data_IF_330085817206
#
_entry.id   IF_330085817206
#
_cell.length_a   1.000
_cell.length_b   1.000
_cell.length_c   1.000
_cell.angle_alpha   90.00
_cell.angle_beta   90.00
_cell.angle_gamma   90.00
#
_symmetry.space_group_name_H-M   'P 1'
#
loop_
_entity.id
_entity.type
_entity.pdbx_description
1 polymer ?
#
# COMPACT_ATOMS: atom_id res chain seq x y z
N UNK A 1 10.95 -15.26 62.81
CA UNK A 1 9.61 -15.14 61.88
C UNK A 1 9.51 -14.12 61.20
N UNK A 2 9.40 -12.41 61.41
CA UNK A 2 9.41 -11.58 60.28
C UNK A 2 10.20 -11.67 59.30
N UNK A 3 11.31 -11.89 59.49
CA UNK A 3 12.39 -11.98 58.23
C UNK A 3 11.78 -12.97 56.90
N UNK A 4 12.08 -13.94 57.64
CA UNK A 4 11.61 -15.50 56.60
C UNK A 4 10.33 -15.40 56.03
N UNK A 5 9.44 -14.89 56.33
CA UNK A 5 8.16 -13.75 55.55
C UNK A 5 8.24 -13.05 54.33
N UNK A 6 9.56 -12.32 54.46
CA UNK A 6 9.65 -11.32 53.11
C UNK A 6 10.31 -11.84 52.57
N UNK A 7 11.10 -12.93 52.66
CA UNK A 7 11.90 -14.00 51.67
C UNK A 7 10.92 -14.72 50.79
N UNK A 8 10.08 -14.87 51.52
CA UNK A 8 9.11 -16.29 50.75
C UNK A 8 7.66 -15.01 50.26
N UNK A 9 7.80 -13.92 50.06
CA UNK A 9 6.80 -12.85 49.69
C UNK A 9 7.64 -12.61 48.60
N UNK A 10 9.10 -12.35 48.42
CA UNK A 10 9.50 -12.21 47.27
C UNK A 10 10.01 -12.94 46.38
N UNK A 11 9.89 -14.25 46.72
CA UNK A 11 10.32 -15.21 46.12
C UNK A 11 8.79 -15.41 45.24
N UNK A 12 7.69 -15.51 45.72
CA UNK A 12 6.45 -15.40 45.58
C UNK A 12 6.48 -14.75 44.37
N UNK A 13 6.27 -13.60 44.58
CA UNK A 13 6.94 -12.39 43.52
C UNK A 13 7.28 -12.61 42.20
N UNK A 14 8.50 -13.04 42.45
CA UNK A 14 9.12 -13.42 41.22
C UNK A 14 9.13 -14.62 40.33
N UNK A 15 8.25 -15.45 40.94
CA UNK A 15 7.73 -16.62 40.61
C UNK A 15 6.27 -16.05 39.66
N UNK A 16 5.34 -14.85 39.94
CA UNK A 16 4.18 -15.02 39.74
C UNK A 16 4.53 -13.60 38.58
N UNK A 17 5.49 -12.63 38.88
CA UNK A 17 5.95 -11.31 38.02
C UNK A 17 7.18 -11.71 36.87
N UNK A 18 8.24 -11.85 37.84
CA UNK A 18 9.43 -12.48 36.84
C UNK A 18 9.35 -13.63 35.63
N UNK A 19 9.34 -15.03 36.29
CA UNK A 19 9.19 -15.98 35.95
C UNK A 19 8.39 -15.81 34.27
N UNK A 20 7.12 -14.96 34.66
CA UNK A 20 6.39 -15.58 33.36
C UNK A 20 6.44 -14.34 32.32
N UNK A 21 6.95 -12.97 32.84
CA UNK A 21 7.54 -12.34 31.92
C UNK A 21 8.44 -12.41 31.06
N UNK A 22 9.90 -12.97 32.11
CA UNK A 22 10.75 -13.73 31.19
C UNK A 22 10.36 -14.76 30.11
N UNK A 23 9.78 -15.85 30.38
CA UNK A 23 9.30 -16.89 29.67
C UNK A 23 8.29 -16.04 28.34
N UNK A 24 7.68 -15.07 28.41
CA UNK A 24 6.93 -14.07 27.37
C UNK A 24 7.79 -14.02 26.59
N UNK A 25 8.82 -12.91 27.30
CA UNK A 25 9.67 -12.29 26.38
C UNK A 25 10.72 -13.08 25.61
N UNK A 26 11.04 -14.37 26.36
CA UNK A 26 12.14 -15.82 25.97
C UNK A 26 11.09 -16.44 24.71
N UNK A 27 9.86 -16.29 24.73
CA UNK A 27 9.11 -16.93 23.79
C UNK A 27 8.64 -16.00 22.25
N UNK A 28 8.89 -14.40 22.78
CA UNK A 28 8.83 -13.50 21.64
C UNK A 28 10.32 -13.64 21.05
N UNK A 29 11.37 -13.84 21.75
CA UNK A 29 12.53 -13.33 21.00
C UNK A 29 12.76 -14.80 19.95
N UNK A 30 12.24 -16.18 20.58
CA UNK A 30 11.97 -17.30 19.95
C UNK A 30 11.66 -16.83 18.48
N UNK A 31 9.99 -16.71 18.72
CA UNK A 31 9.52 -16.40 17.42
C UNK A 31 10.23 -15.38 16.59
N UNK A 32 11.14 -14.26 17.15
CA UNK A 32 11.42 -13.21 16.60
C UNK A 32 12.94 -14.11 15.83
N UNK A 33 13.25 -15.16 16.46
CA UNK A 33 14.72 -15.42 16.02
C UNK A 33 14.28 -16.43 14.23
N UNK A 34 13.06 -16.90 13.99
CA UNK A 34 12.71 -17.89 13.36
C UNK A 34 11.80 -16.97 11.45
N UNK A 35 12.11 -15.52 11.77
CA UNK A 35 12.03 -14.49 11.01
C UNK A 35 12.70 -14.29 9.75
N UNK A 36 12.28 -14.17 8.47
CA UNK A 36 13.18 -14.09 7.43
C UNK A 36 14.20 -13.15 7.03
N UNK A 37 15.18 -13.37 6.68
CA UNK A 37 15.71 -12.28 6.39
C UNK A 37 16.11 -12.09 4.46
N UNK A 38 15.65 -10.45 4.39
CA UNK A 38 15.71 -9.99 3.21
C UNK A 38 16.71 -9.31 2.88
N UNK A 39 17.00 -9.25 1.74
CA UNK A 39 17.98 -7.87 1.37
C UNK A 39 17.29 -7.34 0.61
N UNK A 40 16.98 -5.98 0.91
CA UNK A 40 16.90 -5.03 0.63
C UNK A 40 17.58 -3.77 -0.22
N UNK A 41 17.22 -3.19 -0.99
CA UNK A 41 17.99 -2.13 -1.64
C UNK A 41 17.73 -0.95 -1.27
N UNK A 42 18.48 -0.17 -0.87
CA UNK A 42 18.36 1.20 -0.38
C UNK A 42 18.31 2.32 -1.21
N UNK A 43 17.51 3.47 -1.08
CA UNK A 43 17.90 4.70 -1.56
C UNK A 43 19.32 5.50 -2.18
N UNK A 44 19.82 4.82 -1.47
CA UNK A 44 21.36 5.32 -1.53
C UNK A 44 22.39 4.25 -2.16
N UNK A 45 21.35 3.31 -2.98
CA UNK A 45 22.18 1.96 -3.80
C UNK A 45 22.58 1.06 -2.78
N UNK A 46 22.66 1.02 -1.42
CA UNK A 46 23.40 0.12 -0.50
C UNK A 46 21.97 -1.02 -0.95
N UNK A 47 22.33 -2.62 -0.33
CA UNK A 47 21.79 -3.58 0.27
C UNK A 47 21.94 -4.31 1.18
N UNK A 48 21.12 -4.04 1.94
CA UNK A 48 20.62 -4.10 3.37
C UNK A 48 19.84 -5.50 3.56
N UNK A 49 20.57 -6.19 4.97
CA UNK A 49 19.72 -6.93 5.20
C UNK A 49 18.99 -6.73 6.57
N UNK A 50 17.44 -7.00 6.51
CA UNK A 50 16.50 -6.82 7.17
C UNK A 50 15.49 -8.49 7.52
N UNK A 51 15.36 -8.39 8.75
CA UNK A 51 14.11 -9.09 8.68
C UNK A 51 12.90 -8.63 8.47
N UNK A 52 12.05 -9.74 7.97
CA UNK A 52 11.08 -9.38 6.84
C UNK A 52 9.85 -8.45 7.62
N UNK A 53 9.99 -8.62 9.23
CA UNK A 53 8.80 -7.70 9.84
C UNK A 53 9.40 -6.71 10.20
N UNK A 54 10.47 -5.99 10.00
CA UNK A 54 10.68 -5.24 10.10
C UNK A 54 11.00 -4.17 9.00
N UNK A 55 11.30 -4.75 7.83
CA UNK A 55 10.86 -4.42 6.20
C UNK A 55 9.46 -3.55 6.59
N UNK A 56 8.76 -4.53 6.97
CA UNK A 56 7.07 -4.33 6.66
C UNK A 56 6.43 -3.04 7.75
N UNK A 57 7.34 -3.02 8.50
CA UNK A 57 7.14 -2.05 9.47
C UNK A 57 7.16 -0.92 8.91
N UNK A 58 8.55 -0.55 8.15
CA UNK A 58 9.06 0.66 7.40
C UNK A 58 8.25 0.55 6.27
N UNK A 59 7.54 -0.21 5.57
CA UNK A 59 6.34 -0.08 4.65
C UNK A 59 5.35 0.48 4.79
N UNK A 60 4.88 -0.33 6.04
CA UNK A 60 3.42 -0.07 6.47
C UNK A 60 3.10 1.89 6.78
N UNK A 61 4.21 2.04 7.95
CA UNK A 61 4.98 3.46 8.28
C UNK A 61 4.50 4.36 7.31
N UNK A 62 5.12 3.99 5.99
CA UNK A 62 5.35 4.77 4.73
C UNK A 62 3.65 4.89 4.07
N UNK A 63 3.09 3.80 4.07
CA UNK A 63 1.92 3.71 2.76
C UNK A 63 0.70 3.86 3.61
N UNK A 64 0.71 3.71 5.01
CA UNK A 64 -0.37 4.33 5.54
C UNK A 64 -0.22 5.08 6.69
N UNK A 65 -1.32 6.00 7.19
CA UNK A 65 -1.32 7.03 8.18
C UNK A 65 -1.36 6.16 9.53
N UNK A 66 -0.64 6.40 10.19
CA UNK A 66 -0.64 5.71 11.70
C UNK A 66 -1.81 5.16 12.37
N UNK A 67 -2.62 6.86 12.38
CA UNK A 67 -3.90 6.73 12.96
C UNK A 67 -4.82 5.97 12.46
N UNK A 68 -4.70 5.11 11.40
CA UNK A 68 -5.49 4.33 10.66
C UNK A 68 -6.23 3.58 11.64
N UNK A 69 -6.93 2.77 11.45
CA UNK A 69 -8.03 1.27 12.29
C UNK A 69 -6.72 0.21 12.19
N UNK A 70 -6.72 -0.39 13.32
CA UNK A 70 -5.35 -1.67 12.93
C UNK A 70 -5.77 -2.85 12.57
N UNK A 71 -7.06 -2.93 12.24
CA UNK A 71 -7.35 -4.02 11.11
C UNK A 71 -7.03 -3.45 10.14
N UNK A 72 -6.96 -2.33 9.87
CA UNK A 72 -6.75 -2.06 8.47
C UNK A 72 -4.91 -1.87 8.08
N UNK A 73 -4.65 -1.76 9.18
CA UNK A 73 -3.10 -1.60 9.16
C UNK A 73 -2.62 -3.10 8.96
N UNK A 74 -3.42 -3.90 9.44
CA UNK A 74 -3.15 -5.64 9.15
C UNK A 74 -3.37 -5.76 8.08
N UNK A 75 -4.17 -5.52 7.53
CA UNK A 75 -4.55 -5.86 5.92
C UNK A 75 -3.38 -5.30 5.40
N UNK A 76 -2.70 -4.26 5.49
CA UNK A 76 -1.61 -3.57 4.75
C UNK A 76 -0.50 -4.38 5.13
N UNK A 77 -0.11 -4.50 6.50
CA UNK A 77 0.98 -5.27 6.95
C UNK A 77 1.15 -7.30 5.42
N UNK A 78 -0.37 -7.63 5.41
CA UNK A 78 -0.59 -8.55 4.75
C UNK A 78 0.04 -8.77 3.77
N UNK A 79 -0.95 -7.48 2.76
CA UNK A 79 -0.78 -7.39 1.57
C UNK A 79 0.97 -6.65 1.13
N UNK A 80 1.57 -6.46 1.98
CA UNK A 80 2.95 -5.65 1.87
C UNK A 80 3.64 -7.25 1.91
N UNK A 81 3.30 -8.03 2.71
CA UNK A 81 4.16 -9.24 3.06
C UNK A 81 4.02 -10.39 2.11
N UNK A 82 2.61 -9.93 1.39
CA UNK A 82 2.64 -10.87 0.18
C UNK A 82 3.09 -10.61 -1.12
N UNK A 83 3.60 -9.15 -1.29
CA UNK A 83 3.97 -8.37 -2.16
C UNK A 83 5.43 -9.37 -1.89
N UNK A 84 6.51 -8.79 -1.00
CA UNK A 84 7.69 -9.44 -0.60
C UNK A 84 7.63 -10.77 -0.95
N UNK A 85 6.76 -11.65 -0.59
CA UNK A 85 7.13 -13.14 -0.79
C UNK A 85 7.25 -13.68 -2.13
N UNK A 86 6.36 -12.67 -3.09
CA UNK A 86 6.08 -12.91 -4.60
C UNK A 86 7.17 -12.71 -4.99
N UNK A 87 7.85 -11.51 -4.87
CA UNK A 87 9.49 -10.81 -5.26
C UNK A 87 10.42 -11.97 -5.03
N UNK A 88 10.34 -12.36 -3.74
CA UNK A 88 11.53 -13.28 -3.61
C UNK A 88 11.41 -14.89 -4.10
N UNK A 89 10.25 -14.86 -4.46
CA UNK A 89 10.11 -16.22 -5.03
C UNK A 89 9.76 -16.42 -6.59
N UNK A 90 9.99 -14.87 -7.24
CA UNK A 90 10.65 -14.84 -8.59
C UNK A 90 11.93 -14.29 -8.93
N UNK A 91 12.67 -14.05 -7.49
CA UNK A 91 14.29 -13.84 -7.45
C UNK A 91 14.92 -14.82 -7.42
N UNK A 92 14.50 -16.71 -6.90
CA UNK A 92 15.45 -17.31 -7.16
C UNK A 92 15.32 -17.59 -8.45
N UNK A 93 15.55 -16.88 -9.57
CA UNK A 93 14.65 -17.29 -11.26
C UNK A 93 15.85 -16.16 -11.27
N UNK A 94 16.28 -14.85 -10.86
CA UNK A 94 16.93 -13.55 -11.16
C UNK A 94 18.26 -12.78 -10.69
N UNK A 95 19.04 -12.93 -11.56
CA UNK A 95 20.63 -13.19 -10.94
C UNK A 95 20.46 -11.55 -10.33
N UNK A 96 19.81 -10.72 -9.72
CA UNK A 96 19.59 -9.63 -8.82
C UNK A 96 20.43 -9.13 -7.19
N UNK A 97 20.88 -8.80 -6.72
CA UNK A 97 21.67 -9.06 -5.75
C UNK A 97 21.08 -8.29 -4.42
N UNK A 98 19.56 -8.60 -4.95
CA UNK A 98 18.61 -7.59 -3.89
C UNK A 98 17.17 -8.48 -4.14
N UNK A 99 16.31 -8.77 -2.91
CA UNK A 99 14.99 -9.51 -3.01
C UNK A 99 14.26 -8.24 -2.99
N UNK A 100 14.18 -7.39 -2.35
CA UNK A 100 12.97 -5.94 -2.87
C UNK A 100 13.78 -5.01 -2.70
N UNK A 101 13.29 -3.95 -3.41
CA UNK A 101 13.54 -2.32 -3.47
C UNK A 101 12.59 -1.21 -2.74
N UNK A 102 13.20 -0.29 -2.55
CA UNK A 102 12.50 1.13 -1.55
C UNK A 102 12.21 1.98 -2.53
N UNK A 103 12.71 1.94 -3.94
CA UNK A 103 12.51 2.87 -4.66
C UNK A 103 10.91 3.16 -5.42
N UNK A 104 10.63 4.41 -6.12
CA UNK A 104 9.76 4.69 -6.58
C UNK A 104 8.68 3.56 -7.33
N UNK A 105 9.51 2.55 -7.86
CA UNK A 105 9.25 1.58 -8.40
C UNK A 105 8.15 0.26 -8.32
N UNK A 106 8.65 0.49 -6.78
CA UNK A 106 7.82 -0.54 -5.73
C UNK A 106 7.20 0.04 -4.67
N UNK A 107 7.73 -0.55 -3.30
CA UNK A 107 6.53 -0.06 -1.70
C UNK A 107 7.23 0.90 -1.33
N UNK A 108 6.70 1.91 -1.01
CA UNK A 108 7.36 3.01 -0.14
C UNK A 108 7.70 2.73 0.97
N UNK A 109 9.22 3.11 1.81
CA UNK A 109 9.34 2.37 2.81
C UNK A 109 10.08 3.49 3.55
N UNK A 110 10.16 3.99 4.75
CA UNK A 110 10.48 4.51 6.09
C UNK A 110 11.55 4.40 6.89
N UNK A 111 12.47 4.27 7.20
CA UNK A 111 13.48 3.81 8.74
C UNK A 111 13.22 4.37 9.29
N UNK A 112 13.69 3.62 10.21
CA UNK A 112 13.59 4.24 12.53
C UNK A 112 13.51 6.09 12.09
N UNK A 113 15.21 6.22 11.56
CA UNK A 113 15.25 7.73 11.55
C UNK A 113 14.00 8.66 11.03
N UNK A 114 14.13 8.30 9.97
CA UNK A 114 11.95 9.12 8.74
C UNK A 114 11.49 9.29 10.00
N UNK A 115 11.12 7.50 10.77
CA UNK A 115 9.56 7.57 11.51
C UNK A 115 9.79 8.32 12.34
N UNK A 116 10.89 8.80 13.48
CA UNK A 116 10.83 10.02 14.33
C UNK A 116 10.64 11.19 14.07
N UNK A 117 11.55 11.48 12.79
CA UNK A 117 11.32 12.85 11.74
C UNK A 117 10.15 12.99 11.58
N UNK A 118 9.07 12.41 10.87
CA UNK A 118 7.70 12.09 10.71
C UNK A 118 6.84 12.30 11.90
N UNK A 119 7.38 11.74 13.10
CA UNK A 119 5.96 12.16 14.08
C UNK A 119 6.68 12.57 15.63
N UNK A 120 7.99 12.64 15.02
CA UNK A 120 8.61 13.53 16.24
C UNK A 120 8.41 12.50 17.77
N UNK A 121 9.41 12.80 18.68
CA UNK A 121 9.58 12.12 19.86
C UNK A 121 8.24 11.33 20.52
N UNK A 122 6.94 12.20 20.70
CA UNK A 122 5.67 11.86 21.35
C UNK A 122 5.25 10.58 20.65
N UNK A 123 4.90 11.11 18.89
CA UNK A 123 3.92 10.14 18.67
C UNK A 123 4.70 8.81 18.32
N UNK A 124 5.98 9.17 17.98
CA UNK A 124 6.84 8.75 17.49
C UNK A 124 6.26 6.76 17.97
N UNK A 125 6.80 6.92 19.62
CA UNK A 125 6.52 5.71 20.43
C UNK A 125 5.33 5.19 20.41
N UNK A 126 4.09 5.75 20.24
CA UNK A 126 2.53 5.65 19.74
C UNK A 126 2.43 4.81 18.78
N UNK A 127 2.60 5.29 17.76
CA UNK A 127 2.72 5.09 16.13
C UNK A 127 3.16 3.81 15.97
N UNK A 128 4.65 3.87 15.91
CA UNK A 128 5.17 2.83 16.15
C UNK A 128 4.94 1.67 16.92
N UNK A 129 4.52 1.79 18.21
CA UNK A 129 4.22 0.56 18.51
C UNK A 129 2.78 -0.21 18.19
N UNK A 130 1.97 1.08 17.64
CA UNK A 130 0.33 0.62 16.83
C UNK A 130 0.59 -0.27 15.53
N UNK A 131 1.56 0.50 15.12
CA UNK A 131 1.97 -0.47 13.85
C UNK A 131 2.42 -1.62 13.64
N UNK A 132 3.94 -1.87 14.91
CA UNK A 132 4.22 -3.13 15.42
C UNK A 132 3.43 -4.49 15.89
N UNK A 133 2.24 -3.91 16.50
CA UNK A 133 1.20 -4.40 16.62
C UNK A 133 0.66 -5.08 15.43
N UNK A 134 0.20 -3.93 14.72
CA UNK A 134 -0.22 -4.98 13.32
C UNK A 134 0.19 -5.53 12.39
N UNK A 135 1.87 -5.52 12.43
CA UNK A 135 2.82 -6.17 11.87
C UNK A 135 3.11 -7.76 12.19
N UNK A 136 3.22 -7.75 13.46
CA UNK A 136 3.58 -8.92 14.32
C UNK A 136 1.97 -9.38 14.33
N UNK A 137 0.42 -8.71 14.65
CA UNK A 137 -0.62 -9.55 14.53
C UNK A 137 -0.80 -10.52 13.58
N UNK A 138 -0.25 -10.05 12.51
CA UNK A 138 -0.02 -10.60 10.90
C UNK A 138 1.20 -11.67 10.93
N UNK A 139 1.96 -11.63 11.61
CA UNK A 139 3.32 -12.64 11.15
C UNK A 139 2.76 -13.54 10.28
N UNK A 140 3.90 -13.87 9.54
CA UNK A 140 3.80 -14.82 8.62
C UNK A 140 2.61 -14.73 7.23
N UNK A 141 1.25 -14.15 7.50
CA UNK A 141 0.34 -14.34 7.19
C UNK A 141 0.00 -13.40 5.28
N UNK A 142 0.29 -14.52 4.52
CA UNK A 142 0.07 -13.79 2.90
C UNK A 142 -0.94 -14.35 2.73
N UNK A 143 -1.71 -13.75 1.36
CA UNK A 143 -2.19 -13.90 0.31
C UNK A 143 -1.96 -14.96 -0.84
N UNK A 144 -2.50 -16.14 -1.12
CA UNK A 144 -1.83 -17.37 -2.04
C UNK A 144 -3.99 -17.36 -2.97
N UNK A 145 -3.81 -18.03 -4.10
CA UNK A 145 -4.50 -17.92 -5.42
C UNK A 145 -3.71 -18.83 -6.07
N UNK A 146 -4.65 -19.95 -6.95
CA UNK A 146 -3.73 -20.91 -7.27
C UNK A 146 -2.60 -21.61 -7.66
N UNK A 147 -2.18 -21.67 -5.61
CA UNK A 147 -0.58 -22.41 -5.46
C UNK A 147 0.11 -21.20 -5.62
N UNK A 148 0.04 -19.92 -6.04
CA UNK A 148 1.21 -18.86 -5.49
C UNK A 148 0.62 -17.85 -5.23
N UNK A 149 2.02 -16.93 -4.65
CA UNK A 149 1.74 -15.75 -4.14
C UNK A 149 0.93 -14.87 -4.73
N UNK A 150 -0.52 -13.93 -4.46
CA UNK A 150 -1.43 -12.95 -5.62
C UNK A 150 -0.24 -11.60 -5.55
N UNK A 151 -0.29 -11.00 -6.84
CA UNK A 151 -0.38 -9.43 -7.09
C UNK A 151 -0.89 -8.62 -6.08
N UNK A 152 -0.51 -8.67 -4.77
CA UNK A 152 -1.28 -8.16 -3.64
C UNK A 152 -1.18 -6.47 -3.86
N UNK A 153 -1.59 -5.79 -4.71
CA UNK A 153 -1.56 -4.26 -5.34
C UNK A 153 -2.64 -3.71 -4.40
N UNK A 154 -2.51 -2.20 -4.07
CA UNK A 154 -2.89 -1.64 -3.25
C UNK A 154 -2.94 0.13 -3.73
N UNK A 155 -3.85 0.80 -3.25
CA UNK A 155 -3.80 2.66 -3.34
C UNK A 155 -4.57 3.01 -2.89
N UNK A 156 -4.32 4.34 -2.50
CA UNK A 156 -4.96 5.37 -1.92
C UNK A 156 -6.09 5.57 -1.54
N UNK A 157 -6.97 5.74 -2.09
CA UNK A 157 -8.27 6.21 -2.74
C UNK A 157 -8.79 5.88 -3.74
N UNK A 158 -9.87 4.79 -3.91
CA UNK A 158 -10.73 4.65 -5.13
C UNK A 158 -11.86 6.10 -5.74
N UNK A 159 -12.26 6.51 -4.38
CA UNK A 159 -12.87 7.86 -4.52
C UNK A 159 -14.46 7.20 -4.53
N UNK A 160 -15.28 7.94 -5.80
CA UNK A 160 -16.48 7.78 -5.90
C UNK A 160 -17.13 6.30 -6.54
N UNK A 161 -16.47 5.39 -6.90
CA UNK A 161 -16.45 4.34 -7.74
C UNK A 161 -15.76 3.18 -6.83
N UNK A 162 -16.33 2.03 -7.43
CA UNK A 162 -15.46 0.56 -7.24
C UNK A 162 -14.01 0.44 -7.25
N UNK A 163 -13.52 -0.30 -7.61
CA UNK A 163 -12.05 -0.79 -7.18
C UNK A 163 -12.20 -1.31 -9.02
N UNK A 164 -11.01 -1.77 -9.52
CA UNK A 164 -10.62 -1.69 -10.90
C UNK A 164 -10.28 -2.94 -11.19
N UNK A 165 -10.70 -3.72 -12.34
CA UNK A 165 -10.50 -4.78 -12.90
C UNK A 165 -8.79 -4.42 -13.21
N UNK A 166 -7.80 -5.62 -13.08
CA UNK A 166 -6.33 -5.62 -13.40
C UNK A 166 -6.10 -5.22 -15.23
N UNK A 167 -7.18 -6.30 -15.75
CA UNK A 167 -6.92 -6.32 -17.23
C UNK A 167 -7.92 -4.70 -18.08
N UNK A 168 -8.37 -4.12 -17.14
CA UNK A 168 -8.44 -2.32 -17.47
C UNK A 168 -7.95 -1.56 -17.17
N UNK A 169 -6.93 -1.74 -16.19
CA UNK A 169 -5.83 -0.98 -16.23
C UNK A 169 -4.26 -1.36 -16.63
N UNK A 170 -3.86 -2.66 -16.79
CA UNK A 170 -2.65 -3.53 -17.27
C UNK A 170 -3.50 -4.28 -18.18
N UNK A 171 -2.75 -5.21 -18.88
CA UNK A 171 -3.29 -6.01 -19.81
C UNK A 171 -3.27 -7.56 -19.57
N UNK A 172 -3.02 -7.71 -18.60
CA UNK A 172 -3.27 -9.41 -18.33
C UNK A 172 -3.84 -9.20 -16.66
N UNK A 173 -5.34 -10.22 -17.36
CA UNK A 173 -6.16 -10.46 -16.01
C UNK A 173 -5.36 -11.14 -14.95
N UNK A 174 -5.79 -10.59 -13.93
CA UNK A 174 -5.64 -11.42 -12.68
C UNK A 174 -7.63 -11.60 -11.64
N UNK A 175 -7.76 -13.46 -11.62
CA UNK A 175 -8.79 -13.91 -11.08
C UNK A 175 -9.36 -12.65 -9.97
N UNK A 176 -8.09 -12.60 -9.16
CA UNK A 176 -8.12 -11.91 -7.75
C UNK A 176 -8.38 -10.38 -7.56
N UNK A 177 -8.24 -9.84 -8.76
CA UNK A 177 -8.37 -8.03 -8.86
C UNK A 177 -9.81 -7.97 -9.71
N UNK A 178 -10.51 -8.03 -8.97
CA UNK A 178 -12.17 -7.46 -9.55
C UNK A 178 -12.48 -6.16 -9.18
N UNK A 179 -13.42 -6.01 -10.03
CA UNK A 179 -14.46 -4.61 -9.53
C UNK A 179 -15.06 -5.23 -8.39
N UNK A 180 -14.64 -4.50 -6.75
CA UNK A 180 -15.45 -4.30 -5.65
C UNK A 180 -15.63 -3.12 -5.30
N UNK A 181 -16.67 -3.32 -4.16
CA UNK A 181 -17.09 -1.89 -3.62
C UNK A 181 -15.78 -1.24 -3.19
N UNK A 182 -15.38 -0.08 -3.10
CA UNK A 182 -14.43 0.41 -2.36
C UNK A 182 -14.03 0.82 -1.05
N UNK A 183 -15.83 0.31 -0.14
CA UNK A 183 -15.67 0.56 1.39
C UNK A 183 -15.25 1.55 1.16
N UNK A 184 -15.09 2.82 0.82
CA UNK A 184 -14.58 4.20 1.41
C UNK A 184 -16.67 5.01 1.77
N UNK A 185 -16.50 5.22 3.04
CA UNK A 185 -17.56 6.33 3.47
C UNK A 185 -17.83 7.35 2.88
N UNK A 186 -16.49 8.12 2.48
CA UNK A 186 -16.32 9.47 2.22
C UNK A 186 -15.94 9.82 0.74
N UNK A 187 -16.91 9.27 -0.44
CA UNK A 187 -16.85 9.38 -1.59
C UNK A 187 -15.68 10.21 -2.11
N UNK A 188 -16.00 12.17 -1.85
CA UNK A 188 -14.90 13.08 -2.18
C UNK A 188 -13.66 13.43 -1.39
N UNK A 189 -13.02 12.42 -0.80
CA UNK A 189 -12.24 12.62 0.28
C UNK A 189 -11.17 13.07 -0.65
N UNK A 190 -10.96 12.97 -1.39
CA UNK A 190 -10.02 12.64 -2.76
C UNK A 190 -10.41 13.18 -3.70
N UNK A 191 -10.69 14.79 -4.10
CA UNK A 191 -10.64 15.49 -4.97
C UNK A 191 -9.42 16.23 -5.02
N UNK A 192 -9.33 16.07 -6.51
CA UNK A 192 -8.09 17.07 -6.64
C UNK A 192 -8.10 17.71 -8.33
N UNK A 193 -8.44 18.83 -8.16
CA UNK A 193 -8.16 19.87 -9.33
C UNK A 193 -7.14 20.58 -9.65
N UNK A 194 -6.65 20.16 -11.20
CA UNK A 194 -5.42 20.79 -11.68
C UNK A 194 -5.85 21.47 -12.95
N UNK A 195 -5.00 23.07 -13.09
CA UNK A 195 -5.50 23.18 -14.31
C UNK A 195 -4.24 23.13 -15.09
N UNK A 196 -4.24 23.74 -17.04
CA UNK A 196 -3.25 23.85 -17.53
C UNK A 196 -3.46 25.22 -18.41
N UNK A 197 -2.73 25.63 -18.34
CA UNK A 197 -2.19 26.52 -19.52
C UNK A 197 -2.63 25.78 -20.91
N UNK A 198 -2.64 26.61 -22.36
CA UNK A 198 -2.42 25.85 -23.39
C UNK A 198 -0.71 25.28 -23.79
N UNK A 199 -0.47 26.49 -23.16
CA UNK A 199 1.38 26.19 -23.64
C UNK A 199 2.15 25.40 -22.44
N UNK A 200 1.61 25.39 -21.02
CA UNK A 200 1.91 24.27 -20.24
C UNK A 200 1.53 22.94 -20.87
N UNK A 201 -0.16 23.05 -21.61
CA UNK A 201 -0.42 21.34 -22.13
C UNK A 201 0.61 20.97 -23.34
N UNK A 202 1.17 21.78 -24.04
CA UNK A 202 1.76 21.63 -25.04
C UNK A 202 3.22 21.15 -24.61
N UNK A 203 3.67 21.88 -23.47
CA UNK A 203 5.02 21.33 -22.98
C UNK A 203 5.11 20.34 -22.56
N UNK A 204 3.84 19.96 -21.47
CA UNK A 204 4.10 18.56 -20.85
C UNK A 204 3.74 17.76 -21.73
N UNK A 205 3.28 17.80 -22.89
CA UNK A 205 3.07 16.65 -24.05
C UNK A 205 4.11 16.22 -25.00
N UNK A 206 5.43 17.69 -24.59
CA UNK A 206 6.32 17.13 -25.45
C UNK A 206 5.90 17.67 -27.13
N UNK A 207 5.08 19.13 -27.25
CA UNK A 207 5.14 19.13 -28.60
C UNK A 207 5.28 20.74 -28.49
N UNK A 208 6.14 20.92 -29.37
CA UNK A 208 6.32 22.48 -29.47
C UNK A 208 6.01 23.04 -30.44
N UNK A 209 5.17 22.22 -31.69
CA UNK A 209 4.73 22.88 -32.66
C UNK A 209 3.61 23.96 -32.40
N UNK A 210 3.61 25.34 -32.93
CA UNK A 210 2.68 26.13 -32.53
C UNK A 210 1.65 26.34 -32.02
N UNK A 211 1.71 26.30 -30.36
CA UNK A 211 0.93 26.01 -29.48
C UNK A 211 -0.31 27.00 -29.75
N UNK A 212 -1.32 26.53 -29.95
CA UNK A 212 -3.01 27.08 -29.92
C UNK A 212 -3.48 27.39 -29.09
N UNK A 213 -4.43 28.36 -28.62
CA UNK A 213 -5.56 27.82 -27.74
C UNK A 213 -6.42 26.46 -28.02
N UNK A 214 -6.90 26.32 -27.26
CA UNK A 214 -7.22 25.19 -26.92
C UNK A 214 -9.34 25.02 -27.58
N UNK A 215 -9.88 24.31 -27.87
CA UNK A 215 -11.02 23.77 -28.25
C UNK A 215 -11.44 23.33 -27.96
N UNK A 216 -13.14 23.00 -27.32
CA UNK A 216 -13.84 21.68 -26.58
C UNK A 216 -13.20 19.73 -27.47
N UNK A 217 -12.53 19.98 -28.72
CA UNK A 217 -12.64 18.64 -29.18
C UNK A 217 -10.66 18.30 -28.55
N UNK A 218 -10.20 19.23 -27.84
CA UNK A 218 -9.03 19.00 -27.44
C UNK A 218 -8.26 18.22 -26.71
N UNK A 219 -9.22 17.79 -25.65
CA UNK A 219 -9.45 16.95 -24.87
C UNK A 219 -10.46 15.94 -24.62
N UNK A 220 -10.82 14.97 -24.53
CA UNK A 220 -11.97 13.96 -24.99
C UNK A 220 -11.41 12.60 -24.28
N UNK A 221 -12.26 12.19 -23.53
CA UNK A 221 -12.55 10.56 -23.18
C UNK A 221 -12.50 9.88 -23.97
N UNK A 222 -12.44 8.56 -24.42
CA UNK A 222 -12.36 7.60 -25.66
C UNK A 222 -12.85 6.65 -25.20
N UNK A 223 -12.70 5.99 -24.42
CA UNK A 223 -12.93 4.63 -23.85
C UNK A 223 -12.89 4.74 -22.96
N UNK A 224 -14.12 4.46 -21.27
CA UNK A 224 -13.89 4.50 -20.01
C UNK A 224 -13.79 2.60 -20.02
N UNK A 225 -13.61 2.47 -19.09
CA UNK A 225 -13.70 0.96 -18.26
C UNK A 225 -14.95 0.43 -17.38
N UNK A 226 -15.37 -0.49 -17.40
CA UNK A 226 -16.85 -0.95 -16.97
C UNK A 226 -17.01 -0.32 -15.62
N UNK A 227 -16.13 0.43 -14.83
CA UNK A 227 -17.20 1.05 -13.96
C UNK A 227 -16.72 2.75 -13.79
N UNK A 228 -16.44 2.88 -15.30
CA UNK A 228 -16.57 3.96 -16.04
C UNK A 228 -15.39 5.49 -15.67
N UNK A 229 -14.27 4.48 -15.62
CA UNK A 229 -13.17 5.16 -15.08
C UNK A 229 -12.60 5.75 -16.99
N UNK A 230 -11.69 6.50 -16.80
CA UNK A 230 -10.89 6.77 -18.20
C UNK A 230 -10.12 5.93 -18.77
N UNK A 231 -9.82 4.90 -19.78
CA UNK A 231 -9.36 3.97 -20.33
C UNK A 231 -8.27 4.57 -21.35
N UNK A 232 -8.39 5.18 -22.59
CA UNK A 232 -7.76 5.68 -23.15
C UNK A 232 -8.47 7.13 -23.16
N UNK A 233 -7.07 8.53 -23.71
CA UNK A 233 -7.36 9.66 -23.81
C UNK A 233 -7.27 10.19 -25.08
N UNK A 234 -7.85 11.07 -25.91
CA UNK A 234 -7.41 12.30 -26.77
C UNK A 234 -6.98 13.54 -26.08
N UNK A 235 -6.10 14.27 -26.18
CA UNK A 235 -5.31 15.17 -25.95
C UNK A 235 -4.67 16.18 -27.31
N UNK A 236 -4.99 16.90 -27.32
CA UNK A 236 -4.27 17.45 -28.70
C UNK A 236 -3.92 16.85 -29.67
N UNK A 237 -5.14 15.91 -30.15
CA UNK A 237 -5.17 14.82 -31.27
C UNK A 237 -4.45 13.73 -30.85
N UNK A 238 -3.27 13.79 -30.06
CA UNK A 238 -2.61 12.16 -29.43
C UNK A 238 -3.50 11.40 -28.84
N UNK A 239 -3.43 10.27 -28.99
CA UNK A 239 -4.11 9.30 -27.79
C UNK A 239 -2.85 8.64 -26.86
N UNK A 240 -3.50 8.88 -25.59
CA UNK A 240 -2.59 8.51 -24.51
C UNK A 240 -3.64 7.25 -23.63
N UNK A 241 -2.83 6.49 -22.97
CA UNK A 241 -3.53 5.16 -22.04
C UNK A 241 -3.88 6.02 -21.03
N UNK A 242 -5.07 6.32 -20.23
CA UNK A 242 -5.24 6.84 -19.13
C UNK A 242 -4.12 7.13 -17.64
N UNK A 243 -3.82 5.86 -17.55
CA UNK A 243 -2.73 5.76 -16.74
C UNK A 243 -1.29 6.58 -17.22
N UNK A 244 -0.76 6.95 -18.25
CA UNK A 244 0.08 7.49 -19.14
C UNK A 244 -0.62 8.86 -18.84
N UNK A 245 -1.45 9.24 -19.10
CA UNK A 245 -1.76 10.93 -19.35
C UNK A 245 -1.49 11.33 -17.84
N UNK A 246 -1.98 10.49 -16.96
CA UNK A 246 -1.93 10.50 -15.34
C UNK A 246 -0.83 11.12 -14.86
N UNK A 247 0.27 10.15 -15.32
CA UNK A 247 1.47 10.60 -14.60
C UNK A 247 2.12 11.50 -15.22
N UNK A 248 1.59 11.62 -16.93
CA UNK A 248 2.14 12.87 -17.83
C UNK A 248 1.84 14.15 -16.97
N UNK A 249 0.48 14.52 -16.53
CA UNK A 249 -0.47 15.69 -16.31
C UNK A 249 -0.13 15.59 -14.63
N UNK A 250 -0.02 14.99 -13.94
CA UNK A 250 0.33 15.14 -12.64
C UNK A 250 -0.91 14.83 -12.16
N UNK A 251 -1.89 14.21 -12.21
CA UNK A 251 -3.06 13.79 -11.81
C UNK A 251 -3.24 12.71 -10.82
N UNK A 252 -4.35 12.67 -10.01
CA UNK A 252 -4.88 11.61 -8.78
C UNK A 252 -4.73 10.48 -9.36
N UNK A 253 -5.73 9.96 -10.40
CA UNK A 253 -6.47 8.95 -10.53
C UNK A 253 -6.61 9.68 -12.14
N UNK A 254 -7.40 8.29 -12.75
CA UNK A 254 -8.47 8.39 -13.49
C UNK A 254 -9.81 8.76 -14.04
N UNK A 255 -10.26 8.58 -13.09
CA UNK A 255 -11.76 8.96 -12.69
C UNK A 255 -11.22 11.03 -12.32
N UNK A 256 -12.20 11.09 -13.59
CA UNK A 256 -12.04 12.63 -14.15
C UNK A 256 -13.12 13.08 -14.89
N UNK A 257 -13.01 14.74 -14.45
CA UNK A 257 -14.07 15.45 -15.34
C UNK A 257 -13.20 16.68 -15.97
N UNK A 258 -13.32 17.13 -16.59
CA UNK A 258 -12.59 18.18 -17.30
C UNK A 258 -13.70 19.54 -17.73
N UNK A 259 -13.09 20.69 -17.86
CA UNK A 259 -13.31 21.59 -18.54
C UNK A 259 -12.33 22.42 -19.96
N UNK A 260 -13.01 22.42 -20.18
CA UNK A 260 -12.08 23.22 -21.83
C UNK A 260 -12.65 24.17 -21.89
N UNK A 261 -11.33 25.42 -21.82
CA UNK A 261 -11.37 26.67 -22.23
C UNK A 261 -10.55 27.02 -23.43
N UNK A 262 -10.53 28.25 -24.17
CA UNK A 262 -9.36 28.50 -24.89
C UNK A 262 -8.08 28.77 -24.30
N UNK A 263 -7.67 29.15 -23.20
CA UNK A 263 -6.52 29.93 -22.54
C UNK A 263 -6.51 28.63 -21.47
N UNK A 264 -7.53 27.68 -21.19
CA UNK A 264 -7.28 26.58 -20.08
C UNK A 264 -8.28 25.26 -20.15
N UNK A 265 -7.30 24.27 -20.20
CA UNK A 265 -8.11 22.82 -19.43
C UNK A 265 -8.10 23.02 -18.01
N UNK A 266 -9.03 22.85 -17.34
CA UNK A 266 -9.07 22.24 -15.82
C UNK A 266 -9.21 20.82 -15.89
N UNK A 267 -8.65 19.78 -15.18
CA UNK A 267 -9.22 18.72 -14.54
C UNK A 267 -9.34 18.04 -13.45
N UNK A 268 -10.45 17.62 -13.08
CA UNK A 268 -10.78 17.13 -11.46
C UNK A 268 -11.02 15.56 -11.67
N UNK A 269 -10.47 15.25 -10.50
CA UNK A 269 -10.04 13.90 -10.95
C UNK A 269 -10.36 13.74 -9.11
N UNK A 270 -10.93 12.09 -8.70
CA UNK A 270 -11.77 11.88 -7.89
C UNK A 270 -11.08 10.32 -7.43
N UNK A 271 -10.38 10.27 -6.10
CA UNK A 271 -9.56 9.25 -5.67
C UNK A 271 -8.05 9.69 -5.90
N UNK A 272 -7.58 8.38 -5.31
CA UNK A 272 -5.96 8.56 -5.59
C UNK A 272 -4.97 7.01 -5.51
N UNK A 273 -4.84 7.13 -6.82
CA UNK A 273 -4.30 5.93 -7.19
C UNK A 273 -4.56 5.08 -8.46
N UNK A 274 -4.24 3.97 -8.70
CA UNK A 274 -4.26 2.83 -9.78
C UNK A 274 -5.75 2.41 -9.70
N UNK A 275 -6.47 2.48 -8.32
CA UNK A 275 -7.90 1.96 -8.36
C UNK A 275 -7.76 0.21 -8.21
N UNK A 276 -7.08 -0.27 -8.52
CA UNK A 276 -6.91 -2.06 -8.73
C UNK A 276 -6.61 -2.27 -6.79
N UNK A 277 -7.11 -3.58 -6.72
CA UNK A 277 -6.45 -4.27 -5.31
C UNK A 277 -7.21 -3.43 -4.02
N UNK A 278 -6.48 -3.33 -3.02
CA UNK A 278 -7.23 -2.69 -1.47
C UNK A 278 -6.88 -1.27 -1.92
N UNK A 279 -8.21 -0.56 -1.63
CA UNK A 279 -8.11 0.53 -0.90
C UNK A 279 -7.84 1.11 0.27
N UNK A 280 -6.76 1.79 0.74
CA UNK A 280 -6.21 1.74 1.84
C UNK A 280 -7.41 2.49 3.07
N UNK A 281 -7.99 3.54 2.05
CA UNK A 281 -8.88 4.65 2.97
C UNK A 281 -10.19 3.91 3.16
N UNK A 282 -10.72 2.85 2.20
CA UNK A 282 -11.43 1.70 2.53
C UNK A 282 -11.76 0.92 3.30
N UNK A 283 -10.45 0.26 3.46
CA UNK A 283 -9.83 -0.91 4.68
C UNK A 283 -10.12 -0.18 5.68
N UNK A 284 -9.70 1.58 6.07
CA UNK A 284 -9.61 2.05 7.42
C UNK A 284 -11.45 2.47 7.20
N UNK A 285 -12.40 2.42 6.79
CA UNK A 285 -13.48 2.88 6.83
C UNK A 285 -14.43 1.77 6.73
N UNK A 286 -13.94 0.44 6.52
CA UNK A 286 -14.31 -0.57 6.61
C UNK A 286 -14.30 -1.75 8.43
N UNK A 287 -12.78 -1.15 8.08
CA UNK A 287 -12.29 -1.23 9.98
C UNK A 287 -12.93 -0.53 11.21
N UNK A 288 -13.09 0.63 10.49
CA UNK A 288 -14.22 1.87 11.41
C UNK A 288 -15.41 0.85 11.54
N UNK A 289 -15.97 0.19 10.88
CA UNK A 289 -17.52 -0.69 10.74
C UNK A 289 -17.07 -2.31 11.74
N UNK A 290 -16.06 -2.19 12.23
CA UNK A 290 -14.93 -3.24 13.00
C UNK A 290 -15.16 -4.68 12.50
N UNK A 291 -15.46 -4.29 11.03
CA UNK A 291 -15.09 -5.54 9.81
C UNK A 291 -13.09 -5.79 9.98
N UNK A 292 -13.06 -7.35 10.41
CA UNK A 292 -12.07 -8.03 10.23
C UNK A 292 -10.79 -8.13 9.16
N UNK A 293 -9.40 -8.23 9.69
CA UNK A 293 -8.62 -7.79 8.53
C UNK A 293 -8.73 -9.11 7.71
N UNK A 294 -9.01 -10.62 7.88
CA UNK A 294 -9.31 -11.30 7.19
C UNK A 294 -10.79 -11.18 5.95
N UNK A 295 -12.02 -10.60 6.55
CA UNK A 295 -12.85 -10.05 6.09
C UNK A 295 -12.42 -8.84 4.66
N UNK A 296 -11.32 -7.55 5.64
CA UNK A 296 -11.03 -6.96 4.14
C UNK A 296 -10.41 -7.45 3.59
N UNK A 297 -9.64 -8.58 3.87
CA UNK A 297 -8.45 -8.99 2.38
C UNK A 297 -9.55 -9.30 1.46
N UNK A 298 -10.46 -10.55 1.86
CA UNK A 298 -11.40 -11.37 1.11
C UNK A 298 -12.25 -10.18 0.05
N UNK A 299 -12.33 -9.02 0.83
CA UNK A 299 -13.14 -8.71 0.11
C UNK A 299 -12.40 -7.46 -1.20
N UNK A 300 -11.44 -7.22 -0.95
CA UNK A 300 -10.81 -6.80 -2.06
C UNK A 300 -10.08 -7.55 -2.71
N UNK A 301 -9.04 -9.35 -2.33
CA UNK A 301 -8.88 -10.02 -3.32
C UNK A 301 -9.71 -11.02 -3.16
N UNK A 302 -10.66 -11.18 -4.16
CA UNK A 302 -11.75 -12.16 -3.90
C UNK A 302 -11.02 -13.55 -4.24
N UNK A 303 -11.50 -14.63 -3.74
CA UNK A 303 -11.34 -16.50 -4.55
C UNK A 303 -9.77 -16.03 -3.73
N UNK A 304 -8.87 -15.71 -3.42
CA UNK A 304 -7.63 -15.74 -2.47
C UNK A 304 -7.71 -16.75 -1.11
N UNK A 305 -6.68 -16.71 -0.46
CA UNK A 305 -6.24 -17.57 0.55
C UNK A 305 -5.21 -16.82 1.64
N UNK A 306 -5.29 -17.00 2.99
CA UNK A 306 -4.42 -16.31 3.57
C UNK A 306 -3.54 -18.13 3.96
N UNK A 307 -2.37 -17.54 3.82
CA UNK A 307 -2.06 -18.50 4.54
C UNK A 307 -0.55 -18.22 5.18
N UNK A 308 -0.03 -19.03 6.14
CA UNK A 308 1.18 -19.17 6.89
C UNK A 308 2.28 -19.08 5.99
N UNK A 309 3.48 -17.82 5.69
CA UNK A 309 4.35 -17.52 4.71
C UNK A 309 5.51 -19.48 5.22
N UNK A 310 5.42 -20.36 4.51
CA UNK A 310 6.44 -21.42 4.56
C UNK A 310 8.11 -21.22 4.02
N UNK A 311 9.01 -20.85 4.52
CA UNK A 311 10.21 -20.93 3.96
C UNK A 311 10.45 -22.28 4.19
N UNK A 312 11.10 -23.52 3.77
CA UNK A 312 11.86 -24.31 3.56
C UNK A 312 13.11 -23.96 4.35
N UNK A 313 13.64 -24.47 5.50
CA UNK A 313 15.05 -24.24 6.28
C UNK A 313 15.47 -24.90 5.54
N UNK A 314 16.58 -24.27 4.05
CA UNK A 314 17.55 -25.01 3.07
C UNK A 314 18.74 -24.81 4.00
#
# INVERSE_FOLDING_TARGET
>A
MKKEWIWLVAISLCIVLVIPWSVLRWQKEREIMDDVKIRVLMPNGEVVRLLLEDYLLGVVAAEMPAEFEVEALKAQAVAARTYAAKRLSQNNISSLGYDVDTTVQTQAWLSDTQMREKWGWLNYWRYKSKLNKAVIGTRSMVLVANGDYIEAVYHSSSGRKQTERSEEVWSSPRPYLQNVSSGEANLQRYVKSVSFTYQELYKKLGSMDSPRSLTSGDFQVLVKTSVGRAKSVRVLGKIYTAPQLRILLGLSSTDMEWVVQPERLTITTYGNGHAVGMSQWGANDLAKRKIKVEEILMHYYPGTKLMALGFNKH
#
